data_IF_781173149215
#
_entry.id   IF_781173149215
#
_cell.length_a   1.000
_cell.length_b   1.000
_cell.length_c   1.000
_cell.angle_alpha   90.00
_cell.angle_beta   90.00
_cell.angle_gamma   90.00
#
_symmetry.space_group_name_H-M   'P 1'
#
loop_
_entity.id
_entity.type
_entity.pdbx_description
1 polymer ?
#
# COMPACT_ATOMS: atom_id res chain seq x y z
N UNK A 1 23.91 4.45 6.73
CA UNK A 1 23.07 4.59 5.72
C UNK A 1 21.58 4.16 5.68
N UNK A 2 20.48 4.91 5.81
CA UNK A 2 19.61 3.76 6.36
C UNK A 2 19.01 3.55 4.95
N UNK A 3 17.79 2.84 4.65
CA UNK A 3 17.36 1.87 3.51
C UNK A 3 16.64 3.14 2.53
N UNK A 4 15.94 3.87 3.38
CA UNK A 4 15.47 5.08 2.69
C UNK A 4 16.35 6.26 1.98
N UNK A 5 17.42 6.79 2.83
CA UNK A 5 18.57 6.87 1.94
C UNK A 5 19.52 6.27 0.90
N UNK A 6 19.49 4.83 0.92
CA UNK A 6 19.79 4.09 -0.16
C UNK A 6 18.83 3.98 -1.37
N UNK A 7 17.56 4.26 -1.06
CA UNK A 7 16.47 4.17 -2.14
C UNK A 7 16.63 5.29 -2.95
N UNK A 8 16.77 6.48 -2.03
CA UNK A 8 16.85 7.55 -2.78
C UNK A 8 18.10 8.31 -3.32
N UNK A 9 19.12 7.49 -2.94
CA UNK A 9 20.37 7.65 -3.79
C UNK A 9 20.24 6.29 -4.78
N UNK A 10 19.72 5.21 -4.52
CA UNK A 10 19.54 4.40 -5.63
C UNK A 10 18.81 4.53 -6.96
N UNK A 11 17.67 5.33 -6.65
CA UNK A 11 16.56 6.60 -7.58
C UNK A 11 16.85 7.43 -8.31
N UNK A 12 17.84 8.12 -7.02
CA UNK A 12 19.11 9.46 -8.07
C UNK A 12 19.93 8.58 -9.24
N UNK A 13 20.23 7.50 -9.31
CA UNK A 13 21.54 6.79 -9.57
C UNK A 13 20.93 6.27 -10.41
N UNK A 14 19.54 5.98 -10.88
CA UNK A 14 18.91 4.78 -11.61
C UNK A 14 17.53 5.70 -12.19
N UNK A 15 17.91 6.57 -13.56
CA UNK A 15 16.77 7.30 -14.46
C UNK A 15 16.18 5.81 -14.94
N UNK A 16 15.55 5.08 -13.94
CA UNK A 16 14.78 4.27 -14.54
C UNK A 16 13.40 4.66 -15.14
N UNK A 17 13.40 4.97 -16.13
CA UNK A 17 12.59 5.16 -17.41
C UNK A 17 11.39 3.94 -16.84
N UNK A 18 10.21 4.15 -16.05
CA UNK A 18 9.11 3.49 -15.93
C UNK A 18 8.40 3.65 -17.28
N UNK A 19 8.22 3.06 -18.61
CA UNK A 19 7.55 3.23 -19.99
C UNK A 19 6.45 2.92 -19.25
N UNK A 20 5.30 4.07 -19.18
CA UNK A 20 3.57 4.42 -19.34
C UNK A 20 3.72 4.50 -20.24
N UNK A 21 3.02 3.41 -21.48
CA UNK A 21 2.81 3.72 -22.65
C UNK A 21 1.16 4.19 -22.85
N UNK A 22 0.99 5.82 -22.19
CA UNK A 22 0.44 6.87 -22.17
C UNK A 22 0.80 8.01 -23.29
N UNK A 23 0.68 8.03 -24.34
CA UNK A 23 0.44 9.32 -25.47
C UNK A 23 1.71 10.02 -25.31
N UNK A 24 2.61 10.51 -26.26
CA UNK A 24 3.67 10.89 -26.61
C UNK A 24 3.40 12.43 -26.57
N UNK A 25 4.64 13.34 -25.71
CA UNK A 25 4.71 14.36 -25.70
C UNK A 25 6.27 14.51 -24.94
N UNK A 26 7.38 15.18 -25.75
CA UNK A 26 8.61 14.51 -25.09
C UNK A 26 9.08 16.44 -23.78
N UNK A 27 7.97 17.09 -23.71
CA UNK A 27 8.28 18.41 -22.40
C UNK A 27 7.28 17.41 -21.30
N UNK A 28 6.52 16.78 -21.18
CA UNK A 28 5.43 16.68 -20.07
C UNK A 28 6.50 15.34 -19.30
N UNK A 29 7.41 14.51 -19.91
CA UNK A 29 8.38 13.76 -18.69
C UNK A 29 8.53 14.51 -17.81
N UNK A 30 9.20 15.13 -17.95
CA UNK A 30 9.98 16.21 -16.49
C UNK A 30 9.35 15.88 -15.17
N UNK A 31 8.06 16.40 -15.30
CA UNK A 31 6.98 17.30 -14.89
C UNK A 31 6.83 16.08 -14.18
N UNK A 32 5.94 14.81 -14.93
CA UNK A 32 5.42 13.64 -14.45
C UNK A 32 5.95 12.89 -13.29
N UNK A 33 7.74 13.05 -13.45
CA UNK A 33 8.40 12.20 -12.87
C UNK A 33 8.69 12.91 -11.34
N UNK A 34 9.28 13.99 -11.56
CA UNK A 34 9.16 15.13 -10.27
C UNK A 34 7.63 14.46 -9.39
N UNK A 35 6.32 15.03 -10.09
CA UNK A 35 5.33 14.77 -9.25
C UNK A 35 4.92 13.33 -8.18
N UNK A 36 5.26 12.56 -9.42
CA UNK A 36 5.60 10.71 -8.78
C UNK A 36 6.32 10.87 -7.35
N UNK A 37 7.41 11.45 -7.82
CA UNK A 37 8.35 11.24 -6.68
C UNK A 37 8.34 11.81 -5.59
N UNK A 38 7.43 13.51 -5.47
CA UNK A 38 6.97 14.12 -4.35
C UNK A 38 5.60 13.20 -4.10
N UNK A 39 4.99 12.44 -4.62
CA UNK A 39 3.91 11.49 -3.48
C UNK A 39 3.91 10.35 -3.85
N UNK A 40 4.83 9.66 -3.81
CA UNK A 40 5.70 8.73 -3.30
C UNK A 40 6.60 9.54 -1.54
N UNK A 41 7.52 9.96 -2.25
CA UNK A 41 8.24 10.68 -0.38
C UNK A 41 6.93 11.16 0.31
N UNK A 42 5.39 11.69 -0.20
CA UNK A 42 4.51 12.03 1.02
C UNK A 42 3.88 10.82 1.70
N UNK A 43 3.91 9.97 0.53
CA UNK A 43 3.39 8.84 1.34
C UNK A 43 4.31 8.31 2.18
N UNK A 44 5.22 7.90 1.54
CA UNK A 44 6.49 7.51 3.16
C UNK A 44 6.45 8.35 4.15
N UNK A 45 6.93 10.20 4.13
CA UNK A 45 6.38 10.73 4.80
C UNK A 45 5.08 10.25 5.83
N UNK A 46 3.94 9.81 5.25
CA UNK A 46 2.52 10.13 6.42
C UNK A 46 2.78 8.86 7.06
N UNK A 47 3.65 7.71 6.39
CA UNK A 47 3.80 6.84 6.97
C UNK A 47 4.27 6.76 8.15
N UNK A 48 5.69 7.37 8.11
CA UNK A 48 6.73 7.70 8.98
C UNK A 48 6.06 8.36 10.44
N UNK A 49 5.53 8.28 11.36
CA UNK A 49 4.95 8.34 12.28
C UNK A 49 5.57 8.81 13.39
N UNK A 50 6.86 8.49 13.57
CA UNK A 50 7.69 9.06 14.43
C UNK A 50 8.73 9.70 14.34
N UNK A 51 8.81 9.76 12.91
CA UNK A 51 9.75 10.80 11.93
C UNK A 51 11.16 10.29 12.06
N UNK A 52 11.55 9.28 12.27
CA UNK A 52 12.98 8.76 12.32
C UNK A 52 13.72 8.44 10.31
N UNK A 53 12.97 8.64 9.91
CA UNK A 53 13.06 8.52 8.52
C UNK A 53 13.68 7.07 7.85
N UNK A 54 12.67 6.06 8.62
CA UNK A 54 12.57 5.12 8.16
C UNK A 54 10.60 4.55 8.75
N UNK A 55 10.79 2.55 7.68
CA UNK A 55 9.61 2.64 8.27
C UNK A 55 9.43 1.39 9.15
N UNK A 56 8.59 1.29 10.03
CA UNK A 56 9.16 0.42 11.30
C UNK A 56 7.62 -0.90 10.96
N UNK A 57 7.73 -1.85 10.96
CA UNK A 57 6.09 -2.40 10.97
C UNK A 57 4.97 -2.17 11.37
N UNK A 58 4.68 -1.27 12.66
CA UNK A 58 3.91 -0.62 12.87
C UNK A 58 3.44 0.13 12.10
N UNK A 59 4.26 1.06 11.76
CA UNK A 59 3.73 2.15 10.30
C UNK A 59 3.26 1.50 9.39
N UNK A 60 4.03 0.73 8.96
CA UNK A 60 3.03 -0.01 7.79
C UNK A 60 1.83 -0.85 8.01
N UNK A 61 1.87 -1.51 9.55
CA UNK A 61 0.41 -1.57 9.91
C UNK A 61 -0.69 -0.88 9.57
N UNK A 62 -0.33 0.30 10.47
CA UNK A 62 -1.01 1.73 10.76
C UNK A 62 -1.89 1.78 9.00
N UNK A 63 -0.86 2.21 8.69
CA UNK A 63 -0.68 2.46 6.90
C UNK A 63 -1.78 1.64 6.47
N UNK A 64 -1.61 0.61 6.54
CA UNK A 64 -2.08 -0.62 6.03
C UNK A 64 -3.81 -0.61 6.64
N UNK A 65 -4.25 -0.11 7.80
CA UNK A 65 -5.50 -0.51 8.68
C UNK A 65 -5.97 1.17 7.80
N UNK A 66 -5.27 2.11 7.73
CA UNK A 66 -5.71 3.24 7.13
C UNK A 66 -6.23 3.44 5.71
N UNK A 67 -6.00 2.81 5.23
CA UNK A 67 -6.01 2.45 3.26
C UNK A 67 -7.22 1.74 2.91
N UNK A 68 -7.34 0.60 4.14
CA UNK A 68 -8.47 -0.51 4.10
C UNK A 68 -10.21 0.06 4.23
N UNK A 69 -9.68 1.03 5.52
CA UNK A 69 -10.95 1.94 6.26
C UNK A 69 -11.21 2.66 5.33
N UNK A 70 -10.63 3.33 4.34
CA UNK A 70 -10.71 4.25 3.46
C UNK A 70 -11.39 3.58 2.09
N UNK A 71 -11.08 2.20 1.80
CA UNK A 71 -10.86 1.54 0.69
C UNK A 71 -12.78 1.54 1.13
N UNK A 72 -12.81 0.51 2.14
CA UNK A 72 -14.41 0.42 2.31
C UNK A 72 -15.34 1.57 2.33
N UNK A 73 -14.53 2.55 2.89
CA UNK A 73 -15.62 3.47 3.23
C UNK A 73 -16.16 4.00 1.73
N UNK A 74 -15.03 4.01 0.55
CA UNK A 74 -15.29 4.35 -0.67
C UNK A 74 -16.20 3.56 -1.69
N UNK A 75 -16.59 2.30 -1.22
CA UNK A 75 -17.32 1.55 -1.89
C UNK A 75 -18.16 0.90 -1.00
N UNK A 76 -18.48 1.09 0.44
CA UNK A 76 -19.65 1.02 0.90
C UNK A 76 -21.31 1.31 0.92
N UNK A 77 -21.78 1.20 -0.07
CA UNK A 77 -22.66 2.19 -0.74
C UNK A 77 -24.19 1.94 0.11
N UNK A 78 -24.46 1.16 0.76
CA UNK A 78 -25.46 0.87 2.23
C UNK A 78 -25.22 1.29 3.25
N UNK A 79 -23.67 2.19 3.66
CA UNK A 79 -22.99 2.18 5.21
C UNK A 79 -23.69 1.32 6.40
N UNK A 80 -23.32 -0.45 6.06
CA UNK A 80 -23.88 -1.09 6.78
C UNK A 80 -22.00 -1.36 7.24
N UNK A 81 -20.66 -1.07 6.85
CA UNK A 81 -19.14 -0.69 7.36
C UNK A 81 -18.92 -2.15 6.92
N UNK A 82 -19.17 -2.72 6.14
CA UNK A 82 -18.42 -3.66 4.94
C UNK A 82 -18.82 -3.78 3.63
N UNK A 83 -18.35 -4.35 3.01
CA UNK A 83 -18.59 -4.99 1.35
C UNK A 83 -19.53 -6.64 1.20
N UNK A 84 -20.68 -6.09 0.64
CA UNK A 84 -20.81 -7.23 0.12
C UNK A 84 -20.33 -7.86 -1.70
N UNK A 85 -20.52 -8.82 -2.05
CA UNK A 85 -19.74 -9.54 -3.45
C UNK A 85 -19.98 -7.91 -4.45
N UNK A 86 -20.79 -7.45 -4.81
CA UNK A 86 -20.80 -6.48 -5.80
C UNK A 86 -20.27 -5.13 -5.62
N UNK A 87 -20.34 -4.49 -4.23
CA UNK A 87 -19.48 -3.73 -4.01
C UNK A 87 -17.87 -3.81 -3.38
N UNK A 88 -17.59 -4.81 -3.80
CA UNK A 88 -16.11 -5.32 -3.16
C UNK A 88 -15.38 -5.75 -4.37
N UNK A 89 -16.27 -5.65 -5.45
CA UNK A 89 -16.55 -5.93 -7.22
C UNK A 89 -14.77 -7.03 -7.62
N UNK A 90 -14.93 -7.90 -6.45
CA UNK A 90 -13.80 -9.17 -6.60
C UNK A 90 -14.72 -9.88 -7.43
N UNK A 91 -13.71 -11.26 -7.59
CA UNK A 91 -14.29 -12.38 -7.92
C UNK A 91 -14.87 -13.53 -6.48
N UNK A 92 -15.73 -14.31 -7.29
CA UNK A 92 -16.52 -14.53 -6.49
C UNK A 92 -15.73 -15.79 -4.72
N UNK A 93 -14.27 -16.41 -5.37
CA UNK A 93 -13.34 -17.16 -4.98
C UNK A 93 -12.80 -16.42 -4.38
N UNK A 94 -12.44 -15.16 -5.02
CA UNK A 94 -11.71 -14.24 -3.79
C UNK A 94 -12.40 -13.42 -2.86
N UNK A 95 -13.58 -13.38 -3.07
CA UNK A 95 -14.76 -13.29 -1.65
C UNK A 95 -14.69 -14.35 -0.76
N UNK A 96 -15.12 -15.37 -1.00
CA UNK A 96 -15.30 -16.28 -0.35
C UNK A 96 -13.80 -16.33 1.00
N UNK A 97 -13.12 -16.72 -0.02
CA UNK A 97 -11.70 -16.50 0.86
C UNK A 97 -11.06 -15.71 2.12
N UNK A 98 -12.15 -14.39 1.38
CA UNK A 98 -12.15 -13.18 2.72
C UNK A 98 -13.44 -13.30 3.47
N UNK A 99 -14.72 -13.46 3.25
CA UNK A 99 -15.21 -13.53 4.03
C UNK A 99 -15.26 -15.06 4.80
N UNK A 100 -14.76 -15.09 5.93
CA UNK A 100 -13.75 -16.09 6.89
C UNK A 100 -15.20 -16.34 7.55
N UNK A 101 -16.14 -15.98 8.13
CA UNK A 101 -17.21 -15.74 9.13
C UNK A 101 -18.56 -16.74 8.38
N UNK A 102 -18.38 -16.12 6.55
CA UNK A 102 -19.46 -16.61 5.84
C UNK A 102 -20.76 -15.84 5.97
N UNK A 103 -20.77 -14.20 6.10
CA UNK A 103 -21.46 -13.88 6.96
C UNK A 103 -22.33 -13.23 5.66
N UNK A 104 -21.53 -13.61 4.17
CA UNK A 104 -21.88 -12.21 3.07
C UNK A 104 -21.27 -11.56 2.66
N UNK A 105 -20.42 -10.96 3.94
CA UNK A 105 -20.10 -9.75 4.17
C UNK A 105 -18.54 -10.10 4.16
N UNK A 106 -17.50 -8.66 3.52
CA UNK A 106 -15.98 -8.98 3.72
C UNK A 106 -15.89 -7.19 4.51
N UNK A 107 -15.44 -7.48 5.82
CA UNK A 107 -15.45 -6.27 7.01
C UNK A 107 -14.14 -6.09 7.17
N UNK A 108 -13.38 -5.14 7.73
CA UNK A 108 -12.30 -4.44 8.07
C UNK A 108 -10.98 -5.42 8.59
N UNK A 109 -11.62 -6.44 9.56
CA UNK A 109 -10.92 -7.06 10.14
C UNK A 109 -10.43 -8.77 9.01
N UNK A 110 -11.61 -8.50 8.34
CA UNK A 110 -11.29 -9.88 7.43
C UNK A 110 -10.16 -9.60 6.23
N UNK A 111 -10.43 -8.33 6.24
CA UNK A 111 -9.39 -7.54 4.80
C UNK A 111 -8.11 -7.52 5.81
N UNK A 112 -7.89 -7.01 6.88
CA UNK A 112 -6.72 -6.22 7.88
C UNK A 112 -5.79 -8.12 7.99
N UNK A 113 -7.41 -8.76 8.41
CA UNK A 113 -6.47 -10.40 8.65
C UNK A 113 -5.62 -10.76 7.34
N UNK A 114 -6.21 -10.51 6.13
CA UNK A 114 -5.78 -11.35 4.80
C UNK A 114 -4.19 -10.20 4.51
N UNK A 115 -4.37 -8.87 4.57
CA UNK A 115 -3.20 -7.99 3.99
C UNK A 115 -2.48 -8.41 4.97
N UNK A 116 -2.46 -8.06 6.62
CA UNK A 116 -1.32 -8.35 7.22
C UNK A 116 -0.73 -9.18 7.27
N UNK A 117 -1.57 -10.78 6.70
CA UNK A 117 -0.46 -11.93 6.72
C UNK A 117 0.37 -12.01 4.87
N UNK A 118 0.06 -11.36 4.29
CA UNK A 118 1.19 -11.15 3.26
C UNK A 118 2.06 -10.11 3.63
N UNK A 119 1.45 -8.56 4.46
CA UNK A 119 2.44 -8.27 5.11
C UNK A 119 3.73 -8.65 5.84
N UNK A 120 3.24 -9.46 6.51
CA UNK A 120 3.98 -10.62 7.70
C UNK A 120 5.03 -11.32 6.55
N UNK A 121 4.21 -11.61 5.91
CA UNK A 121 5.35 -12.13 5.00
C UNK A 121 6.01 -11.60 4.45
N UNK A 122 6.09 -10.23 3.80
CA UNK A 122 7.27 -9.85 3.15
C UNK A 122 8.17 -9.30 3.83
N UNK A 123 7.99 -8.74 4.95
CA UNK A 123 8.40 -7.97 5.89
C UNK A 123 9.22 -9.49 6.52
N UNK A 124 8.81 -10.50 6.65
CA UNK A 124 10.05 -11.58 6.89
C UNK A 124 11.57 -11.81 5.78
N UNK A 125 10.75 -11.59 4.49
CA UNK A 125 11.60 -11.93 3.07
C UNK A 125 12.62 -10.87 3.43
N UNK A 126 12.26 -9.23 3.10
CA UNK A 126 12.73 -7.64 3.73
C UNK A 126 13.86 -7.80 4.37
N UNK A 127 13.12 -7.96 5.60
CA UNK A 127 14.06 -8.09 7.04
C UNK A 127 15.39 -8.72 7.25
N UNK A 128 16.10 -9.02 6.10
CA UNK A 128 16.86 -9.62 6.05
C UNK A 128 18.35 -9.57 7.56
N UNK A 129 17.99 -8.25 8.22
CA UNK A 129 18.91 -8.65 9.71
C UNK A 129 18.32 -8.58 10.91
N UNK A 130 16.46 -8.76 10.96
CA UNK A 130 16.08 -8.79 11.90
C UNK A 130 15.74 -7.87 13.11
N UNK A 131 15.67 -6.84 12.20
CA UNK A 131 15.78 -5.57 13.21
C UNK A 131 14.44 -4.81 13.21
N UNK A 132 13.59 -5.09 12.67
CA UNK A 132 11.65 -4.96 12.08
C UNK A 132 11.98 -3.77 11.45
N UNK A 133 12.83 -3.25 10.96
CA UNK A 133 12.62 -1.97 10.14
C UNK A 133 13.21 -2.27 8.72
N UNK A 134 12.33 -1.35 7.63
CA UNK A 134 12.55 -1.76 6.26
C UNK A 134 13.69 -0.63 5.69
#
# INVERSE_FOLDING_TARGET
MNAISKVISGLAAQNAVMKYDGFQNNNVLRTQQRTETNSFHSILKQLDGNADDSLDTRELKLGLEGFITNFIFGRDLNQDQALNAEEAGISTGAFSHLDTDSNRLVDNGEILSEAGRILDGLISILDTNNNKRL
#
